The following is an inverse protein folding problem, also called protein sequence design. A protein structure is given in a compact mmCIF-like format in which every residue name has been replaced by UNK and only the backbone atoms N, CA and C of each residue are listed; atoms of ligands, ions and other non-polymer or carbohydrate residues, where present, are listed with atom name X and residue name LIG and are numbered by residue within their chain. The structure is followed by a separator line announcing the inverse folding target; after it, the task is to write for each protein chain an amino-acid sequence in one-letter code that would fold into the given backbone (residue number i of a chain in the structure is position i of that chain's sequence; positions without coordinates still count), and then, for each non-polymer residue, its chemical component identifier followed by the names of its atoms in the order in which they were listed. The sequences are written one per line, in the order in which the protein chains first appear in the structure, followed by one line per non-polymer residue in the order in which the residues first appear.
data_IF_062889400455
#
_entry.id   IF_062889400455
#
_cell.length_a   1.000
_cell.length_b   1.000
_cell.length_c   1.000
_cell.angle_alpha   90.00
_cell.angle_beta   90.00
_cell.angle_gamma   90.00
#
_symmetry.space_group_name_H-M   'P 1'
#
loop_
_entity.id
_entity.type
_entity.pdbx_description
1 polymer ?
#
# COMPACT_ATOMS: atom_id res chain seq x y z
N UNK A 1 -49.52 4.23 14.96
CA UNK A 1 -48.27 3.49 15.54
C UNK A 1 -48.11 2.22 15.30
N UNK A 2 -47.75 1.97 13.59
CA UNK A 2 -47.32 1.34 13.33
C UNK A 2 -46.09 0.84 12.74
N UNK A 3 -45.56 -0.37 13.39
CA UNK A 3 -44.32 -1.12 12.29
C UNK A 3 -42.96 -0.66 12.87
N UNK A 4 -42.44 -1.32 13.81
CA UNK A 4 -41.20 -2.38 14.11
C UNK A 4 -41.55 -2.88 12.89
N UNK A 5 -39.98 -2.81 11.84
CA UNK A 5 -39.67 -3.80 11.16
C UNK A 5 -38.45 -4.42 11.05
N UNK A 6 -38.50 -5.83 11.11
CA UNK A 6 -37.40 -6.53 11.57
C UNK A 6 -37.05 -6.52 9.94
N UNK A 7 -35.80 -6.76 9.86
CA UNK A 7 -34.32 -6.62 8.89
C UNK A 7 -34.98 -8.02 8.53
N UNK A 8 -35.35 -8.62 7.72
CA UNK A 8 -34.89 -10.30 7.20
C UNK A 8 -34.16 -10.24 7.47
N UNK A 9 -33.53 -11.73 7.99
CA UNK A 9 -32.61 -12.32 8.20
C UNK A 9 -31.79 -12.43 6.83
N UNK A 10 -30.79 -11.80 7.46
CA UNK A 10 -29.60 -11.90 6.06
C UNK A 10 -29.03 -14.10 6.39
N UNK A 11 -30.15 -14.67 5.15
CA UNK A 11 -30.02 -15.90 5.18
C UNK A 11 -28.87 -16.52 4.65
N UNK A 12 -27.88 -16.33 5.94
CA UNK A 12 -26.58 -16.95 5.06
C UNK A 12 -26.50 -18.31 4.06
N UNK A 13 -26.71 -17.31 2.92
CA UNK A 13 -27.09 -18.44 1.45
C UNK A 13 -25.19 -19.23 1.08
N UNK A 14 -24.81 -20.37 1.85
CA UNK A 14 -23.97 -20.97 1.69
C UNK A 14 -23.48 -20.21 0.63
N UNK A 15 -22.06 -20.15 1.14
CA UNK A 15 -20.46 -20.36 0.81
C UNK A 15 -20.42 -22.34 1.72
N UNK A 16 -19.87 -23.08 1.70
CA UNK A 16 -20.02 -24.47 2.32
C UNK A 16 -19.28 -24.74 2.98
N UNK A 17 -18.97 -25.73 4.18
CA UNK A 17 -18.21 -25.56 4.60
C UNK A 17 -16.67 -25.10 5.81
N UNK A 18 -17.06 -23.82 6.85
CA UNK A 18 -16.43 -23.70 7.70
C UNK A 18 -17.34 -22.90 8.60
N UNK A 19 -16.22 -22.99 10.04
CA UNK A 19 -16.36 -22.28 11.00
C UNK A 19 -16.81 -21.02 10.71
N UNK A 20 -17.73 -20.07 10.12
CA UNK A 20 -17.79 -18.71 9.82
C UNK A 20 -18.98 -17.55 10.70
N UNK A 21 -17.94 -16.91 11.59
CA UNK A 21 -19.13 -16.00 12.31
C UNK A 21 -19.11 -15.15 12.02
N UNK A 22 -20.54 -14.52 11.58
CA UNK A 22 -20.85 -13.17 11.18
C UNK A 22 -21.63 -12.10 12.67
N UNK A 23 -21.04 -10.89 12.65
CA UNK A 23 -22.01 -10.06 13.41
C UNK A 23 -22.50 -8.70 12.66
N UNK A 24 -23.85 -8.14 12.89
CA UNK A 24 -24.14 -6.91 12.65
C UNK A 24 -24.48 -5.97 13.70
N UNK A 25 -24.14 -5.44 13.14
CA UNK A 25 -24.67 -3.74 13.94
C UNK A 25 -25.38 -2.52 12.57
N UNK A 26 -26.03 -2.26 12.72
CA UNK A 26 -26.78 -0.85 12.01
C UNK A 26 -26.70 0.03 12.96
N UNK A 27 -26.29 1.22 12.36
CA UNK A 27 -26.68 2.31 13.35
C UNK A 27 -27.47 3.67 12.08
N UNK A 28 -28.69 3.98 13.17
CA UNK A 28 -29.11 5.18 12.83
C UNK A 28 -28.54 6.30 13.62
N UNK A 29 -27.93 7.28 12.99
CA UNK A 29 -27.49 8.79 13.67
C UNK A 29 -28.23 9.35 14.33
N UNK A 30 -27.61 9.10 15.82
CA UNK A 30 -28.17 9.36 17.25
C UNK A 30 -27.34 9.29 18.03
N UNK A 31 -26.42 8.45 17.68
CA UNK A 31 -24.80 8.15 18.28
C UNK A 31 -23.63 8.22 17.49
N UNK A 32 -22.52 8.98 18.01
CA UNK A 32 -21.37 8.69 16.97
C UNK A 32 -20.88 7.30 17.50
N UNK A 33 -20.67 6.36 16.29
CA UNK A 33 -20.35 4.79 16.64
C UNK A 33 -18.56 5.50 16.56
N UNK A 34 -17.96 5.21 17.80
CA UNK A 34 -16.12 4.93 17.69
C UNK A 34 -16.35 3.51 16.89
N UNK A 35 -15.46 3.10 16.68
CA UNK A 35 -15.45 1.77 16.36
C UNK A 35 -13.93 1.47 16.54
N UNK A 36 -13.80 0.92 17.96
CA UNK A 36 -12.62 0.71 18.25
C UNK A 36 -11.98 -1.00 17.70
N UNK A 37 -10.88 0.01 17.04
CA UNK A 37 -9.60 -1.49 16.54
C UNK A 37 -9.86 -2.92 17.74
N UNK A 38 -9.91 -4.40 17.27
CA UNK A 38 -10.12 -4.61 18.19
C UNK A 38 -9.57 -4.93 19.10
N UNK A 39 -9.92 -5.09 20.76
CA UNK A 39 -9.21 -5.15 21.94
C UNK A 39 -8.23 -6.10 22.13
N UNK A 40 -7.03 -6.60 21.57
CA UNK A 40 -5.94 -7.50 21.88
C UNK A 40 -4.42 -7.04 21.22
N UNK A 41 -4.15 -6.55 22.80
CA UNK A 41 -2.89 -6.28 22.69
C UNK A 41 -2.05 -5.70 21.63
N UNK A 42 -2.92 -5.05 20.05
CA UNK A 42 -1.81 -4.41 19.35
C UNK A 42 -2.82 -3.38 19.32
N UNK A 43 -2.07 -1.83 20.31
CA UNK A 43 -2.52 -1.02 20.28
C UNK A 43 -2.16 0.28 18.69
N UNK A 44 -2.06 -0.47 17.96
CA UNK A 44 -1.31 0.11 16.75
C UNK A 44 -2.11 0.15 15.67
N UNK A 45 -3.54 -0.49 15.32
CA UNK A 45 -3.92 -0.26 14.29
C UNK A 45 -5.45 1.14 14.76
N UNK A 46 -5.26 2.08 13.23
CA UNK A 46 -5.94 3.43 13.71
C UNK A 46 -7.50 2.87 13.88
N UNK A 47 -8.07 3.86 14.79
CA UNK A 47 -9.41 3.82 14.77
C UNK A 47 -10.26 5.05 13.75
N UNK A 48 -11.34 4.60 13.19
CA UNK A 48 -11.87 6.17 12.68
C UNK A 48 -13.35 6.55 13.14
N UNK A 49 -13.83 7.59 13.36
CA UNK A 49 -15.09 8.13 13.34
C UNK A 49 -16.05 7.87 12.19
N UNK A 50 -17.38 7.46 11.84
CA UNK A 50 -17.95 7.31 11.22
C UNK A 50 -19.56 8.00 10.89
N UNK A 51 -19.05 9.07 9.63
CA UNK A 51 -19.83 10.21 9.69
C UNK A 51 -21.12 9.90 8.67
N UNK A 52 -21.94 8.99 8.46
CA UNK A 52 -22.61 8.37 7.31
C UNK A 52 -23.65 7.49 8.23
N UNK A 53 -25.07 7.48 7.86
CA UNK A 53 -25.87 6.22 8.00
C UNK A 53 -25.05 4.78 7.77
N UNK A 54 -24.72 4.21 8.22
CA UNK A 54 -24.46 2.82 7.97
C UNK A 54 -25.05 1.70 8.14
N UNK A 55 -24.67 0.18 7.74
CA UNK A 55 -24.76 -0.74 8.35
C UNK A 55 -23.92 -1.48 8.05
N UNK A 56 -22.97 -1.59 9.40
CA UNK A 56 -21.72 -2.36 9.90
C UNK A 56 -21.55 -4.02 9.50
N UNK A 57 -21.24 -4.58 8.95
CA UNK A 57 -21.29 -6.08 9.20
C UNK A 57 -19.61 -6.68 9.40
N UNK A 58 -19.61 -7.56 10.14
CA UNK A 58 -18.06 -8.00 10.72
C UNK A 58 -18.01 -9.55 10.34
N UNK A 59 -16.81 -10.18 10.21
CA UNK A 59 -17.00 -11.62 9.87
C UNK A 59 -15.71 -11.86 9.98
N UNK A 60 -15.58 -13.33 10.71
CA UNK A 60 -14.11 -14.24 10.50
C UNK A 60 -14.83 -14.80 9.35
N UNK A 61 -13.71 -15.13 8.35
CA UNK A 61 -13.75 -15.84 7.30
C UNK A 61 -12.42 -17.09 7.58
N UNK A 62 -12.63 -18.16 7.36
CA UNK A 62 -11.64 -19.26 7.30
C UNK A 62 -10.97 -19.34 6.02
N UNK A 63 -9.91 -19.02 5.82
CA UNK A 63 -9.10 -19.12 4.56
C UNK A 63 -8.53 -20.49 4.16
N UNK A 64 -8.13 -21.10 5.47
CA UNK A 64 -7.46 -22.61 5.35
C UNK A 64 -8.19 -23.18 6.97
N UNK A 65 -7.31 -24.42 7.34
CA UNK A 65 -7.93 -25.02 8.61
C UNK A 65 -6.97 -24.18 9.48
N UNK A 66 -6.03 -23.35 9.44
CA UNK A 66 -5.09 -22.81 10.15
C UNK A 66 -4.81 -21.13 10.33
N UNK A 67 -5.33 -20.57 9.31
CA UNK A 67 -5.50 -19.57 8.54
C UNK A 67 -6.91 -19.06 8.73
N UNK A 68 -7.12 -17.22 8.46
CA UNK A 68 -8.69 -16.83 8.71
C UNK A 68 -8.19 -15.56 8.46
N UNK A 69 -9.28 -14.58 8.02
CA UNK A 69 -9.22 -13.15 7.81
C UNK A 69 -10.72 -12.78 8.96
N UNK A 70 -10.21 -11.52 9.04
CA UNK A 70 -11.33 -10.39 9.99
C UNK A 70 -11.69 -9.47 8.44
N UNK A 71 -12.94 -9.75 8.01
CA UNK A 71 -13.60 -9.21 7.29
C UNK A 71 -14.50 -7.85 7.71
N UNK A 72 -14.41 -6.75 7.34
CA UNK A 72 -15.37 -5.91 7.22
C UNK A 72 -16.56 -5.12 6.17
N UNK A 73 -17.83 -5.28 6.17
CA UNK A 73 -18.38 -4.53 5.22
C UNK A 73 -19.30 -3.47 5.93
N UNK A 74 -19.10 -1.80 5.12
CA UNK A 74 -19.92 -0.97 5.78
C UNK A 74 -20.40 -0.21 4.76
N UNK A 75 -22.15 -0.52 4.62
CA UNK A 75 -22.83 -0.56 3.59
C UNK A 75 -24.07 0.98 4.26
N UNK A 76 -23.83 1.77 3.58
CA UNK A 76 -24.07 3.20 3.56
C UNK A 76 -25.84 3.30 3.73
N UNK A 77 -26.72 3.58 4.13
CA UNK A 77 -27.77 4.19 3.65
C UNK A 77 -27.88 4.76 2.15
N UNK A 78 -27.60 5.63 2.20
CA UNK A 78 -27.53 5.82 0.78
C UNK A 78 -26.50 5.58 -0.30
N UNK A 79 -26.71 4.56 -0.92
CA UNK A 79 -26.13 3.53 -1.33
C UNK A 79 -26.30 3.66 -2.60
N UNK A 80 -24.84 4.32 -3.63
CA UNK A 80 -24.76 4.55 -5.19
C UNK A 80 -24.90 3.30 -5.92
N UNK A 81 -24.87 2.53 -6.07
CA UNK A 81 -24.86 1.20 -6.09
C UNK A 81 -22.94 0.71 -6.82
N UNK A 82 -22.47 1.34 -6.15
CA UNK A 82 -20.84 1.25 -6.36
C UNK A 82 -20.50 0.49 -5.29
N UNK A 83 -19.67 -0.67 -5.68
CA UNK A 83 -18.85 -1.50 -4.64
C UNK A 83 -17.49 -1.07 -4.42
N UNK A 84 -16.36 -1.21 -3.45
CA UNK A 84 -14.84 -0.76 -3.08
C UNK A 84 -14.48 -1.82 -2.23
N UNK A 85 -13.33 -1.85 -2.59
CA UNK A 85 -12.63 -2.91 -1.45
C UNK A 85 -11.24 -1.95 -1.73
N UNK A 86 -10.71 -1.89 0.02
CA UNK A 86 -9.40 -1.21 0.39
C UNK A 86 -8.42 -2.27 0.05
N UNK A 87 -6.97 -1.67 0.21
CA UNK A 87 -5.83 -2.65 0.67
C UNK A 87 -5.39 -2.69 2.22
N UNK A 88 -4.61 -2.79 2.82
CA UNK A 88 -3.54 -3.00 3.93
C UNK A 88 -1.91 -1.70 3.60
N UNK A 89 -1.21 -1.85 4.28
CA UNK A 89 0.03 -0.87 4.48
C UNK A 89 1.07 -1.96 4.83
N UNK A 90 1.88 -1.73 4.67
CA UNK A 90 3.43 -2.24 5.33
C UNK A 90 3.25 -4.10 5.33
N UNK A 91 3.92 -4.39 6.41
CA UNK A 91 3.45 -6.40 6.59
C UNK A 91 2.24 -6.26 7.20
N UNK A 92 1.49 -5.27 7.31
CA UNK A 92 0.38 -5.48 8.32
C UNK A 92 -0.83 -6.04 7.92
N UNK A 93 -1.32 -6.10 8.96
CA UNK A 93 -2.74 -7.21 9.11
C UNK A 93 -3.53 -5.42 9.60
N UNK A 94 -3.68 -4.41 9.53
CA UNK A 94 -4.66 -3.46 10.19
C UNK A 94 -5.61 -3.36 9.07
N UNK A 95 -6.92 -3.60 9.16
CA UNK A 95 -7.99 -2.95 8.66
C UNK A 95 -7.65 -0.85 8.10
N UNK A 96 -7.87 -0.87 6.85
CA UNK A 96 -7.50 0.53 6.88
C UNK A 96 -8.65 1.73 7.41
N UNK A 97 -8.93 1.76 8.65
CA UNK A 97 -10.28 2.23 8.50
C UNK A 97 -10.76 3.85 8.28
N UNK A 98 -9.40 4.38 7.98
CA UNK A 98 -9.36 5.65 7.50
C UNK A 98 -9.90 6.15 5.76
N UNK A 99 -9.49 4.50 5.05
CA UNK A 99 -9.85 5.04 3.75
C UNK A 99 -11.39 4.23 3.70
N UNK A 100 -11.96 3.37 4.71
CA UNK A 100 -13.66 3.50 5.41
C UNK A 100 -14.17 4.53 4.78
N UNK A 101 -13.42 5.50 5.98
CA UNK A 101 -14.17 7.20 6.47
C UNK A 101 -14.31 7.97 5.20
N UNK A 102 -13.40 7.74 4.45
CA UNK A 102 -13.22 8.49 3.26
C UNK A 102 -14.34 7.92 1.69
N UNK A 103 -14.47 6.70 1.75
CA UNK A 103 -15.33 6.03 0.78
C UNK A 103 -17.02 5.96 1.22
N UNK A 104 -16.73 6.31 2.94
CA UNK A 104 -18.42 5.68 3.18
C UNK A 104 -19.55 6.72 2.70
N UNK A 105 -19.41 7.64 2.82
CA UNK A 105 -19.99 9.28 2.58
C UNK A 105 -20.53 9.46 1.18
N UNK A 106 -19.37 9.07 -0.02
CA UNK A 106 -19.20 9.03 -0.71
C UNK A 106 -20.30 7.86 -1.60
N UNK A 107 -20.86 6.97 -0.87
CA UNK A 107 -22.03 6.08 -1.14
C UNK A 107 -21.48 4.34 -1.56
N UNK A 108 -20.55 4.12 -1.03
CA UNK A 108 -20.37 2.59 -1.84
C UNK A 108 -20.21 1.94 -0.51
N UNK A 109 -20.74 0.88 -1.54
CA UNK A 109 -20.32 -0.60 -0.37
C UNK A 109 -19.55 -0.77 -0.60
N UNK A 110 -18.53 -0.52 1.16
CA UNK A 110 -17.68 -0.59 1.21
C UNK A 110 -16.66 -2.11 1.80
N UNK A 111 -16.15 -2.79 1.60
CA UNK A 111 -15.33 -3.78 2.29
C UNK A 111 -13.79 -3.95 2.45
N UNK A 112 -12.90 -4.49 3.73
CA UNK A 112 -11.53 -4.40 4.08
C UNK A 112 -11.73 -5.53 4.81
N UNK A 113 -9.94 -6.34 4.68
CA UNK A 113 -9.83 -7.30 5.62
C UNK A 113 -8.39 -6.76 6.07
N UNK A 114 -8.13 -7.86 7.23
CA UNK A 114 -7.07 -8.06 8.06
C UNK A 114 -5.66 -8.84 7.55
N UNK A 115 -5.61 -8.73 6.39
CA UNK A 115 -4.74 -9.15 5.20
C UNK A 115 -4.37 -10.91 5.70
N UNK A 116 -5.03 -11.19 6.66
CA UNK A 116 -4.72 -12.64 6.94
C UNK A 116 -4.01 -12.39 8.61
N UNK A 117 -3.75 -11.65 9.29
CA UNK A 117 -3.36 -11.76 10.73
C UNK A 117 -3.96 -10.04 11.51
N UNK A 118 -3.35 -10.04 12.82
CA UNK A 118 -3.55 -8.80 13.50
C UNK A 118 -2.17 -8.43 13.35
N UNK A 119 -2.28 -6.70 13.45
CA UNK A 119 -0.82 -5.76 13.95
C UNK A 119 0.00 -5.46 12.58
N UNK A 120 0.94 -4.81 13.04
CA UNK A 120 2.31 -4.54 12.18
C UNK A 120 2.91 -5.63 11.56
N UNK A 121 3.29 -6.61 12.57
CA UNK A 121 4.34 -7.21 12.55
C UNK A 121 4.74 -8.71 11.55
N UNK A 122 5.11 -8.89 10.98
CA UNK A 122 5.74 -9.81 9.76
C UNK A 122 5.66 -11.01 10.49
N UNK A 123 5.81 -11.45 11.85
CA UNK A 123 5.73 -12.41 13.04
C UNK A 123 4.95 -13.33 13.20
N UNK A 124 3.54 -13.18 12.34
CA UNK A 124 2.38 -14.10 12.04
C UNK A 124 2.46 -14.99 11.07
N UNK A 125 3.43 -14.74 10.02
CA UNK A 125 4.08 -15.45 9.02
C UNK A 125 4.92 -16.69 9.02
N UNK A 126 5.85 -16.77 10.38
CA UNK A 126 6.66 -17.67 10.76
C UNK A 126 6.14 -19.41 10.58
N UNK A 127 6.60 -20.05 10.05
CA UNK A 127 6.08 -21.48 10.09
C UNK A 127 4.57 -21.19 9.46
N UNK A 128 4.17 -20.58 8.81
CA UNK A 128 2.74 -20.33 8.50
C UNK A 128 2.69 -20.01 6.86
N UNK A 129 2.93 -20.67 6.04
CA UNK A 129 2.38 -20.43 4.38
C UNK A 129 1.23 -20.33 4.37
N UNK A 130 0.00 -20.61 4.61
CA UNK A 130 -1.32 -20.41 4.74
C UNK A 130 -1.76 -18.64 4.87
N UNK A 131 -0.51 -17.80 6.21
CA UNK A 131 -0.97 -16.87 6.22
C UNK A 131 -0.10 -15.96 5.38
N UNK A 132 1.13 -16.04 4.69
CA UNK A 132 1.66 -15.98 3.57
C UNK A 132 1.06 -15.77 2.54
N UNK A 133 0.08 -16.71 2.29
CA UNK A 133 -0.74 -16.71 1.48
C UNK A 133 -2.00 -15.61 1.07
N UNK A 134 -2.40 -15.21 2.40
CA UNK A 134 -3.47 -14.69 2.59
C UNK A 134 -2.86 -13.72 2.71
N UNK A 135 -1.61 -12.75 3.20
CA UNK A 135 -0.69 -11.48 2.74
C UNK A 135 -1.07 -11.25 1.04
N UNK A 136 -0.64 -12.37 0.24
CA UNK A 136 0.26 -12.25 -0.85
C UNK A 136 -0.97 -11.81 -1.57
N UNK A 137 -2.23 -12.06 -1.73
CA UNK A 137 -3.51 -12.19 -2.30
C UNK A 137 -4.67 -12.63 -1.83
N UNK A 138 -4.55 -13.75 -1.12
CA UNK A 138 -6.13 -14.54 -1.05
C UNK A 138 -6.73 -13.36 -0.08
N UNK A 139 -6.18 -13.25 1.33
CA UNK A 139 -7.32 -12.06 2.00
C UNK A 139 -8.08 -11.52 1.36
N UNK A 140 -7.36 -10.45 0.55
CA UNK A 140 -7.91 -9.47 -0.37
C UNK A 140 -9.25 -10.24 -1.25
N UNK A 141 -8.40 -10.99 -2.18
CA UNK A 141 -9.23 -11.76 -3.26
C UNK A 141 -10.67 -12.02 -2.36
N UNK A 142 -10.46 -13.08 -1.36
CA UNK A 142 -11.88 -13.65 -0.64
C UNK A 142 -12.86 -12.57 -0.02
N UNK A 143 -12.24 -11.18 0.36
CA UNK A 143 -13.06 -10.13 0.74
C UNK A 143 -13.83 -10.04 -0.04
N UNK A 144 -13.08 -9.67 -0.84
CA UNK A 144 -13.97 -9.12 -2.58
C UNK A 144 -15.00 -9.58 -2.64
N UNK A 145 -14.91 -11.06 -3.33
CA UNK A 145 -16.05 -12.23 -3.63
C UNK A 145 -17.23 -12.26 -2.29
N UNK A 146 -17.11 -12.52 -0.68
CA UNK A 146 -17.86 -12.59 0.04
C UNK A 146 -18.37 -10.91 -0.02
N UNK A 147 -17.82 -9.77 -0.04
CA UNK A 147 -18.23 -8.29 0.00
C UNK A 147 -19.28 -7.97 -0.93
N UNK A 148 -18.92 -8.58 -2.46
CA UNK A 148 -20.46 -8.57 -3.23
C UNK A 148 -21.11 -9.28 -3.17
N UNK A 149 -21.08 -10.54 -2.46
CA UNK A 149 -22.36 -11.19 -1.90
C UNK A 149 -23.44 -10.43 -0.95
N UNK A 150 -22.23 -10.12 0.03
CA UNK A 150 -22.87 -9.42 1.58
C UNK A 150 -23.78 -8.13 0.91
N UNK A 151 -22.79 -7.10 0.30
CA UNK A 151 -23.26 -6.32 -0.51
C UNK A 151 -24.80 -6.44 -1.20
N UNK A 152 -24.92 -7.78 -2.13
CA UNK A 152 -26.04 -7.65 -3.16
C UNK A 152 -27.34 -8.38 -1.94
N UNK A 153 -26.97 -8.92 -0.88
CA UNK A 153 -28.05 -9.77 -0.14
C UNK A 153 -28.93 -8.40 0.37
N UNK A 154 -27.54 -7.49 1.17
CA UNK A 154 -28.42 -6.24 1.79
C UNK A 154 -29.00 -5.32 0.98
N UNK A 155 -28.38 -5.16 -0.16
CA UNK A 155 -29.46 -3.83 -1.10
C UNK A 155 -30.75 -4.78 -1.76
N UNK A 156 -30.50 -5.94 -2.05
CA UNK A 156 -31.76 -6.98 -2.67
C UNK A 156 -31.26 -6.58 -4.03
N UNK A 157 -30.02 -6.26 -4.30
CA UNK A 157 -29.37 -6.07 -5.92
C UNK A 157 -28.08 -6.26 -6.25
N UNK A 158 -27.37 -6.37 -7.21
CA UNK A 158 -26.35 -6.37 -7.44
C UNK A 158 -25.64 -4.66 -7.47
N UNK A 159 -24.34 -4.88 -7.10
CA UNK A 159 -23.69 -3.43 -7.25
C UNK A 159 -23.58 -3.32 -9.07
N UNK A 160 -23.52 -2.29 -9.55
CA UNK A 160 -23.67 -1.65 -11.09
C UNK A 160 -22.23 -1.84 -11.11
N UNK A 161 -20.97 -1.22 -10.48
CA UNK A 161 -20.01 -1.24 -10.24
C UNK A 161 -19.06 -1.59 -9.44
N UNK A 162 -17.53 -2.30 -9.46
CA UNK A 162 -16.76 -2.43 -8.58
C UNK A 162 -15.22 -1.85 -8.59
N UNK A 163 -14.79 -0.97 -7.48
CA UNK A 163 -13.70 -0.49 -7.64
C UNK A 163 -13.01 -0.81 -5.94
N UNK A 164 -11.41 -0.72 -6.44
CA UNK A 164 -10.23 -1.23 -5.45
C UNK A 164 -9.72 0.67 -5.37
N UNK A 165 -9.52 0.56 -4.32
CA UNK A 165 -8.77 1.86 -3.81
C UNK A 165 -7.66 1.36 -2.54
N UNK A 166 -6.07 1.86 -2.82
CA UNK A 166 -4.86 1.32 -1.72
C UNK A 166 -3.64 2.05 -2.36
N UNK A 167 -2.91 2.30 -1.13
CA UNK A 167 -1.64 2.96 -1.46
C UNK A 167 -0.91 1.86 -0.54
N UNK A 168 1.04 2.17 -1.52
CA UNK A 168 1.71 1.14 -0.55
C UNK A 168 1.81 -0.24 -0.85
N UNK A 169 1.47 -1.08 0.30
CA UNK A 169 1.04 -2.55 0.11
C UNK A 169 0.05 -2.89 -0.43
N UNK A 170 -1.27 -1.48 -0.60
CA UNK A 170 -2.51 -1.77 -1.32
C UNK A 170 -2.28 -1.35 -2.97
N UNK A 171 -1.57 -0.64 -2.82
CA UNK A 171 -1.38 -0.16 -4.30
C UNK A 171 -0.56 -1.43 -4.66
N UNK A 172 0.23 -2.51 -4.43
CA UNK A 172 1.23 -3.73 -4.73
C UNK A 172 -0.58 -4.71 -4.54
N UNK A 173 -1.33 -4.98 -4.08
CA UNK A 173 -2.48 -5.90 -4.02
C UNK A 173 -3.53 -5.06 -5.20
N UNK A 174 -3.67 -3.72 -5.55
CA UNK A 174 -4.31 -3.14 -6.24
C UNK A 174 -3.69 -3.96 -7.66
N UNK A 175 -2.52 -3.83 -7.87
CA UNK A 175 -1.87 -4.09 -9.34
C UNK A 175 -1.76 -5.95 -9.19
N UNK A 176 -1.67 -6.72 -8.23
CA UNK A 176 -2.67 -7.98 -7.95
C UNK A 176 -3.50 -8.53 -8.71
N UNK A 177 -4.54 -7.30 -7.96
CA UNK A 177 -5.81 -7.89 -8.74
C UNK A 177 -6.11 -7.81 -10.07
N UNK A 178 -5.19 -6.53 -10.53
CA UNK A 178 -5.36 -6.25 -12.35
C UNK A 178 -4.46 -7.55 -12.84
N UNK A 179 -3.18 -8.26 -12.35
CA UNK A 179 -2.82 -8.73 -13.22
C UNK A 179 -3.12 -10.71 -12.80
N UNK A 180 -3.68 -10.97 -11.76
CA UNK A 180 -4.08 -12.41 -11.33
C UNK A 180 -5.65 -12.46 -11.34
N UNK A 181 -6.85 -11.32 -11.03
CA UNK A 181 -8.16 -11.76 -10.99
C UNK A 181 -8.47 -10.31 -11.78
N UNK A 182 -8.68 -10.48 -13.27
CA UNK A 182 -8.79 -8.97 -14.01
C UNK A 182 -10.39 -8.80 -13.60
N UNK A 183 -10.99 -9.57 -13.54
CA UNK A 183 -12.76 -9.66 -13.05
C UNK A 183 -13.14 -8.92 -11.72
N UNK A 184 -12.45 -8.77 -10.80
CA UNK A 184 -12.99 -8.40 -9.61
C UNK A 184 -13.03 -7.13 -9.49
N UNK A 185 -12.44 -6.36 -10.70
CA UNK A 185 -13.01 -4.38 -10.28
C UNK A 185 -12.83 -4.15 -12.23
N UNK A 186 -13.60 -3.30 -11.65
CA UNK A 186 -13.79 -2.44 -13.19
C UNK A 186 -13.30 -1.29 -12.83
N UNK A 187 -12.64 -0.91 -11.84
CA UNK A 187 -11.61 0.50 -11.66
C UNK A 187 -10.82 0.33 -10.77
N UNK A 188 -9.17 0.62 -11.09
CA UNK A 188 -8.36 -0.16 -9.91
C UNK A 188 -7.68 1.44 -9.51
N UNK A 189 -7.58 1.79 -8.20
CA UNK A 189 -6.49 3.30 -7.98
C UNK A 189 -5.25 2.25 -6.96
N UNK A 190 -4.30 2.26 -7.76
CA UNK A 190 -2.99 2.26 -6.94
C UNK A 190 -1.96 2.98 -7.16
N UNK A 191 -1.60 3.46 -5.43
CA UNK A 191 -1.05 5.08 -5.14
C UNK A 191 0.30 4.01 -4.60
N UNK A 192 1.57 4.09 -4.76
CA UNK A 192 2.70 4.18 -4.17
C UNK A 192 2.69 2.65 -4.25
N UNK A 193 2.88 1.43 -5.39
CA UNK A 193 2.83 0.40 -5.26
C UNK A 193 3.96 -0.33 -4.64
N UNK A 194 3.84 -1.34 -3.91
CA UNK A 194 4.92 -1.94 -2.82
C UNK A 194 5.19 -3.64 -4.04
N UNK A 195 4.91 -3.25 -5.27
CA UNK A 195 5.39 -4.46 -6.43
C UNK A 195 6.76 -4.26 -6.62
N UNK A 196 7.55 -5.36 -7.22
CA UNK A 196 8.54 -6.25 -7.15
C UNK A 196 8.82 -5.99 -5.48
N UNK A 197 7.79 -6.68 -4.83
CA UNK A 197 8.37 -6.69 -3.35
C UNK A 197 9.46 -7.30 -2.52
N UNK A 198 10.11 -8.48 -3.77
CA UNK A 198 11.20 -9.00 -2.97
C UNK A 198 12.34 -8.24 -3.32
N UNK A 199 12.81 -7.32 -4.08
CA UNK A 199 13.25 -6.32 -4.00
C UNK A 199 13.53 -5.19 -3.74
N UNK A 200 11.84 -4.40 -3.72
CA UNK A 200 11.98 -4.06 -2.43
C UNK A 200 12.55 -3.90 -1.05
N UNK A 201 11.89 -5.39 -0.46
CA UNK A 201 12.18 -5.11 0.61
C UNK A 201 13.57 -5.80 1.05
N UNK A 202 14.60 -6.06 -0.20
CA UNK A 202 16.06 -7.08 -0.30
C UNK A 202 16.66 -4.96 -0.14
N UNK A 203 16.33 -4.38 -0.78
CA UNK A 203 16.64 -2.73 -1.21
C UNK A 203 16.46 -2.22 0.24
N UNK A 204 15.30 -2.48 0.74
CA UNK A 204 15.30 -1.56 2.47
C UNK A 204 16.09 -2.25 3.51
N UNK A 205 16.26 -3.59 3.28
CA UNK A 205 17.21 -4.08 4.09
C UNK A 205 18.73 -3.85 4.03
N UNK A 206 19.07 -3.18 2.64
CA UNK A 206 20.81 -3.10 2.18
C UNK A 206 20.63 -1.66 3.07
N UNK A 207 20.06 -0.49 2.87
CA UNK A 207 20.07 0.62 3.76
C UNK A 207 21.42 -0.05 5.38
N UNK A 208 20.87 -0.60 5.99
CA UNK A 208 21.56 -0.76 7.40
C UNK A 208 22.79 -1.38 7.76
N UNK A 209 23.02 -2.78 6.62
CA UNK A 209 24.06 -2.76 6.65
C UNK A 209 25.57 -1.45 5.56
N UNK A 210 24.57 -0.44 4.96
CA UNK A 210 25.57 0.43 4.38
C UNK A 210 25.67 1.64 4.99
N UNK A 211 24.73 2.19 6.39
CA UNK A 211 24.74 2.89 6.69
C UNK A 211 25.39 2.53 8.42
N UNK A 212 25.51 1.27 8.73
CA UNK A 212 25.71 1.03 10.02
C UNK A 212 25.01 1.27 11.22
N UNK A 213 24.69 1.07 12.39
CA UNK A 213 23.89 1.34 13.49
C UNK A 213 24.73 3.15 14.13
N UNK A 214 24.08 3.52 15.34
CA UNK A 214 24.28 5.45 15.47
C UNK A 214 26.15 4.58 16.14
N UNK A 215 26.63 5.45 15.73
CA UNK A 215 27.95 5.47 16.24
C UNK A 215 29.43 4.95 14.70
N UNK A 216 28.76 3.97 14.18
CA UNK A 216 29.73 3.51 12.89
C UNK A 216 30.12 4.72 12.44
N UNK A 217 31.12 4.82 11.55
CA UNK A 217 31.89 5.60 10.81
C UNK A 217 31.34 6.16 9.61
N UNK A 218 30.50 5.31 9.08
CA UNK A 218 29.44 5.33 7.63
C UNK A 218 28.11 5.95 8.26
N UNK A 219 27.30 6.07 9.29
CA UNK A 219 26.55 6.55 10.04
C UNK A 219 26.44 8.05 9.82
N UNK A 220 24.89 8.53 8.90
CA UNK A 220 24.80 9.65 8.74
C UNK A 220 23.74 10.24 10.02
N UNK A 221 24.05 11.39 10.88
CA UNK A 221 23.60 12.07 11.95
C UNK A 221 22.44 12.68 11.25
N UNK A 222 21.04 12.45 12.05
CA UNK A 222 19.40 12.90 11.57
C UNK A 222 19.84 14.36 11.80
N UNK A 223 20.40 15.49 11.90
CA UNK A 223 21.04 16.70 11.76
C UNK A 223 21.54 17.24 10.44
N UNK A 224 22.35 16.09 9.71
CA UNK A 224 22.97 16.43 8.56
C UNK A 224 21.57 16.30 7.51
N UNK A 225 20.77 15.47 7.51
CA UNK A 225 20.07 15.37 6.45
C UNK A 225 19.21 16.74 5.66
N UNK A 226 19.03 17.83 6.58
CA UNK A 226 18.74 18.99 6.04
C UNK A 226 19.45 20.04 5.62
N UNK A 227 21.15 19.79 6.16
CA UNK A 227 22.09 20.21 4.98
C UNK A 227 21.95 19.20 3.31
N UNK A 228 22.05 18.19 3.79
CA UNK A 228 21.78 17.01 2.44
C UNK A 228 20.82 17.56 1.32
N UNK A 229 19.67 17.95 2.21
CA UNK A 229 18.90 18.40 0.98
C UNK A 229 18.89 20.13 0.91
N UNK A 230 19.65 20.90 1.04
CA UNK A 230 19.75 22.33 0.50
C UNK A 230 20.72 22.11 -0.08
N UNK A 231 21.73 20.86 -0.14
CA UNK A 231 23.22 21.22 -1.37
C UNK A 231 22.40 20.28 -2.64
N UNK A 232 21.32 19.28 -2.38
CA UNK A 232 20.27 18.96 -3.50
C UNK A 232 19.89 19.43 -4.27
N UNK A 233 18.90 20.39 -3.61
CA UNK A 233 18.74 21.62 -4.33
C UNK A 233 19.10 22.41 -4.94
N UNK A 234 20.36 22.81 -4.09
CA UNK A 234 21.42 23.44 -4.75
C UNK A 234 21.96 23.08 -6.10
N UNK A 235 21.70 21.81 -6.32
CA UNK A 235 21.89 21.30 -7.48
C UNK A 235 20.96 21.19 -9.01
N UNK A 236 19.80 20.73 -8.38
CA UNK A 236 19.03 20.07 -9.08
C UNK A 236 17.33 20.85 -8.89
N UNK A 237 17.10 21.69 -8.18
CA UNK A 237 15.88 22.56 -8.42
C UNK A 237 15.51 23.21 -9.58
N UNK A 238 16.17 23.60 -9.63
CA UNK A 238 16.43 24.32 -11.47
C UNK A 238 16.72 23.61 -12.49
N UNK A 239 16.43 22.14 -12.40
CA UNK A 239 16.82 21.45 -13.34
C UNK A 239 15.40 21.10 -14.48
N UNK A 240 14.02 21.54 -14.03
CA UNK A 240 13.09 21.83 -14.35
C UNK A 240 12.63 23.16 -15.39
N UNK A 241 13.79 24.17 -15.20
CA UNK A 241 13.50 25.62 -15.11
C UNK A 241 12.78 26.22 -14.47
N UNK A 242 12.56 26.07 -13.20
CA UNK A 242 12.05 27.11 -12.37
C UNK A 242 12.93 26.18 -10.96
N UNK A 243 12.54 27.65 -10.24
CA UNK A 243 13.63 27.81 -8.68
C UNK A 243 12.26 27.62 -7.89
N UNK A 244 12.13 26.53 -6.87
CA UNK A 244 10.89 26.47 -6.24
C UNK A 244 10.89 25.34 -4.84
N UNK A 245 12.65 24.52 -4.91
CA UNK A 245 12.69 24.02 -3.84
C UNK A 245 11.70 22.62 -3.92
N UNK A 246 11.32 22.39 -4.87
CA UNK A 246 10.76 21.04 -5.57
C UNK A 246 11.57 20.48 -6.71
N UNK A 247 11.70 18.91 -7.01
CA UNK A 247 12.30 18.46 -7.87
C UNK A 247 10.71 17.62 -8.79
N UNK A 248 10.73 18.30 -9.74
CA UNK A 248 9.68 17.87 -10.70
C UNK A 248 10.03 16.34 -11.59
N UNK A 249 11.56 16.51 -11.43
CA UNK A 249 11.83 15.30 -12.70
C UNK A 249 13.13 15.02 -11.81
N UNK A 250 13.20 14.35 -10.58
CA UNK A 250 14.35 13.89 -9.44
C UNK A 250 14.89 12.97 -10.31
N UNK A 251 14.40 12.31 -11.68
CA UNK A 251 15.29 11.56 -12.78
C UNK A 251 16.25 12.44 -13.47
N UNK A 252 15.92 13.65 -13.54
CA UNK A 252 17.21 14.26 -13.77
C UNK A 252 18.52 14.71 -13.10
N UNK A 253 18.42 14.70 -11.70
CA UNK A 253 19.25 14.60 -10.49
C UNK A 253 19.74 13.88 -10.62
N UNK A 254 21.51 14.28 -11.17
CA UNK A 254 22.52 13.37 -10.71
C UNK A 254 23.47 13.86 -9.21
N UNK A 255 22.72 14.14 -8.52
CA UNK A 255 23.11 14.60 -7.10
C UNK A 255 24.74 14.18 -6.44
N UNK A 256 25.56 15.14 -6.53
CA UNK A 256 26.77 14.36 -5.89
C UNK A 256 27.41 15.28 -4.87
N UNK A 257 27.35 14.44 -3.34
CA UNK A 257 27.77 14.99 -2.23
C UNK A 257 29.32 15.99 -1.90
N UNK A 258 30.37 15.64 -2.89
CA UNK A 258 31.46 16.02 -2.67
C UNK A 258 31.73 17.76 -1.97
N UNK A 259 30.64 18.64 -2.00
CA UNK A 259 30.68 19.77 -1.59
C UNK A 259 30.56 19.59 -0.21
N UNK A 260 29.97 18.25 0.34
CA UNK A 260 29.65 17.86 1.88
C UNK A 260 30.48 17.12 2.88
N UNK A 261 31.89 16.64 1.90
CA UNK A 261 32.34 15.67 2.40
C UNK A 261 33.60 16.46 3.38
N UNK A 262 33.86 15.89 4.26
CA UNK A 262 34.93 16.28 5.90
C UNK A 262 36.25 16.45 4.94
N UNK A 263 36.57 17.92 5.19
CA UNK A 263 38.05 18.13 4.77
C UNK A 263 39.06 17.11 5.08
N UNK A 264 40.22 17.04 4.96
CA UNK A 264 41.33 15.78 5.47
C UNK A 264 42.00 16.36 6.65
N UNK A 265 41.62 15.72 7.70
CA UNK A 265 41.98 16.37 9.50
C UNK A 265 40.83 16.73 10.18
N UNK A 266 39.75 16.81 9.59
CA UNK A 266 38.53 17.16 10.14
C UNK A 266 38.32 16.27 11.02
N UNK A 267 38.62 16.47 12.71
CA UNK A 267 37.61 15.81 13.82
C UNK A 267 35.62 16.31 13.73
N UNK A 268 35.59 17.25 13.21
CA UNK A 268 33.84 17.46 12.87
C UNK A 268 33.29 16.60 11.85
N UNK A 269 33.16 15.51 12.57
CA UNK A 269 31.52 14.62 12.01
C UNK A 269 30.17 14.52 12.16
N UNK A 270 30.02 16.26 13.11
CA UNK A 270 28.69 16.37 12.94
C UNK A 270 28.48 17.25 11.51
N UNK A 271 29.57 18.09 11.10
CA UNK A 271 28.76 18.90 10.08
C UNK A 271 29.53 18.93 8.90
N UNK A 272 29.87 17.36 8.55
CA UNK A 272 29.90 17.07 7.22
C UNK A 272 29.75 15.49 6.30
N UNK A 273 29.98 15.06 5.84
CA UNK A 273 29.86 13.35 5.38
C UNK A 273 31.22 12.92 5.26
N UNK A 274 31.56 11.72 6.14
CA UNK A 274 32.51 10.90 6.08
C UNK A 274 33.16 10.46 4.83
N UNK A 275 32.09 9.89 4.37
CA UNK A 275 32.23 9.27 2.93
C UNK A 275 30.90 9.73 1.78
N UNK A 276 31.24 9.55 0.59
CA UNK A 276 30.09 10.03 -0.33
C UNK A 276 29.21 8.37 -1.09
N UNK A 277 29.53 7.69 -0.21
CA UNK A 277 28.75 6.32 -0.57
C UNK A 277 27.34 6.20 -0.80
N UNK A 278 26.31 7.03 0.16
CA UNK A 278 24.94 6.55 -0.24
C UNK A 278 24.32 8.00 -0.95
N UNK A 279 24.12 7.78 -2.48
CA UNK A 279 23.52 8.56 -3.35
C UNK A 279 22.24 8.36 -3.13
N UNK A 280 21.14 9.70 -2.34
CA UNK A 280 19.83 9.20 -1.94
C UNK A 280 19.02 8.76 -3.01
N UNK A 281 18.02 7.69 -3.19
CA UNK A 281 17.44 7.16 -4.06
C UNK A 281 16.15 7.66 -4.51
N UNK A 282 15.99 8.67 -4.15
CA UNK A 282 14.88 9.28 -3.93
C UNK A 282 15.53 11.21 -3.69
N UNK A 283 16.00 11.76 -4.01
CA UNK A 283 16.42 13.36 -3.95
C UNK A 283 15.23 13.80 -3.81
N UNK A 284 15.28 14.40 -2.71
CA UNK A 284 14.06 16.06 -2.33
C UNK A 284 13.05 14.53 -0.97
N UNK A 285 13.25 13.85 -0.71
CA UNK A 285 12.78 13.27 0.18
C UNK A 285 13.59 13.31 1.56
N UNK A 286 14.27 14.05 1.59
CA UNK A 286 15.43 14.11 2.99
C UNK A 286 15.13 15.19 3.81
N UNK A 287 13.85 15.96 3.97
CA UNK A 287 12.82 16.56 4.73
C UNK A 287 11.77 15.12 5.33
N UNK A 288 11.70 14.30 4.45
CA UNK A 288 9.85 13.19 4.74
C UNK A 288 10.49 12.87 5.75
N UNK A 289 9.46 11.89 5.90
CA UNK A 289 9.95 10.70 7.25
C UNK A 289 11.40 9.54 6.91
N UNK A 290 11.37 9.33 5.69
CA UNK A 290 12.26 8.57 4.86
C UNK A 290 13.56 8.46 5.49
N UNK A 291 14.68 9.48 5.87
CA UNK A 291 16.08 9.68 6.74
C UNK A 291 15.61 8.67 8.28
N UNK A 292 14.32 8.58 8.83
CA UNK A 292 14.29 8.36 10.35
C UNK A 292 13.85 6.91 9.45
N UNK A 293 13.24 5.97 8.51
CA UNK A 293 12.95 4.88 8.17
C UNK A 293 14.01 4.07 8.01
N UNK A 294 14.87 4.39 6.97
CA UNK A 294 16.09 4.31 6.56
C UNK A 294 17.49 4.18 7.01
N UNK A 295 17.54 5.55 7.79
CA UNK A 295 18.92 6.05 8.09
C UNK A 295 19.19 5.95 9.37
N UNK A 296 18.49 5.89 10.50
CA UNK A 296 18.23 5.75 11.99
C UNK A 296 19.33 4.56 12.49
N UNK A 297 19.58 4.05 11.68
CA UNK A 297 20.67 2.77 12.51
C UNK A 297 20.08 1.49 13.15
N UNK A 298 18.45 1.92 12.83
CA UNK A 298 18.14 0.14 13.06
C UNK A 298 17.45 -0.23 11.95
N UNK A 299 16.89 -1.82 12.12
CA UNK A 299 16.44 -2.51 11.24
C UNK A 299 15.05 -1.85 10.65
N UNK A 300 15.21 -1.93 9.10
CA UNK A 300 13.73 -1.38 8.59
C UNK A 300 12.82 -2.89 9.00
N UNK A 301 11.42 -2.49 9.44
CA UNK A 301 10.42 -3.42 9.60
C UNK A 301 10.13 -4.44 8.76
N UNK A 302 10.53 -4.07 7.37
CA UNK A 302 10.53 -5.25 6.45
C UNK A 302 11.34 -6.72 6.08
N UNK A 303 12.20 -6.20 7.53
CA UNK A 303 13.36 -7.23 7.39
C UNK A 303 13.10 -8.67 8.03
N UNK A 304 11.41 -8.08 8.79
CA UNK A 304 10.33 -9.37 9.65
C UNK A 304 10.34 -10.42 8.32
N UNK A 305 10.15 -9.61 7.06
CA UNK A 305 9.89 -10.70 5.91
C UNK A 305 10.87 -11.58 5.53
N UNK A 306 11.89 -11.17 5.61
CA UNK A 306 13.32 -11.97 5.33
C UNK A 306 13.43 -13.01 6.51
N UNK A 307 13.25 -12.19 7.97
CA UNK A 307 13.01 -13.10 8.77
C UNK A 307 12.71 -14.43 8.93
N UNK A 308 11.17 -14.17 9.02
CA UNK A 308 10.18 -15.07 9.41
C UNK A 308 9.48 -15.72 8.13
N UNK A 309 9.56 -15.00 6.48
CA UNK A 309 8.80 -15.91 5.37
C UNK A 309 9.86 -16.57 4.55
N UNK A 310 11.10 -15.90 4.57
CA UNK A 310 12.15 -15.98 3.56
C UNK A 310 13.16 -17.32 4.04
N UNK A 311 13.81 -16.62 5.27
CA UNK A 311 14.68 -17.49 6.07
C UNK A 311 14.12 -18.69 6.91
N UNK A 312 12.46 -18.17 7.77
CA UNK A 312 12.08 -18.99 8.44
C UNK A 312 12.99 -19.08 9.58
N UNK A 313 13.66 -18.02 10.08
CA UNK A 313 14.38 -18.53 11.62
C UNK A 313 14.13 -17.02 12.48
N UNK A 314 13.77 -17.09 13.28
CA UNK A 314 13.35 -15.95 14.52
C UNK A 314 14.91 -15.57 15.03
N UNK A 315 15.77 -15.73 15.20
CA UNK A 315 17.13 -15.47 15.67
C UNK A 315 18.02 -14.65 14.49
N UNK A 316 17.63 -14.89 13.57
CA UNK A 316 18.24 -14.27 11.70
C UNK A 316 18.38 -12.11 12.22
N UNK A 317 19.48 -11.93 11.75
CA UNK A 317 19.78 -10.55 12.62
C UNK A 317 19.79 -9.62 11.28
N UNK A 318 19.21 -9.15 11.09
CA UNK A 318 18.77 -7.95 9.75
C UNK A 318 20.53 -7.56 9.22
N UNK A 319 21.12 -7.02 10.21
CA UNK A 319 22.30 -6.14 10.10
C UNK A 319 23.67 -7.12 9.10
N UNK A 320 23.25 -8.50 9.31
CA UNK A 320 23.80 -9.43 8.29
C UNK A 320 23.25 -9.97 7.23
N UNK A 321 22.35 -9.50 6.64
CA UNK A 321 21.84 -9.76 5.61
C UNK A 321 22.89 -9.44 4.39
N UNK A 322 22.84 -10.64 2.92
CA UNK A 322 23.83 -10.57 2.35
C UNK A 322 23.16 -10.77 1.02
N UNK A 323 24.03 -10.39 -0.36
CA UNK A 323 23.24 -10.87 -1.49
C UNK A 323 22.83 -12.05 -1.97
N UNK A 324 23.03 -13.20 -1.76
CA UNK A 324 22.55 -14.54 -1.18
C UNK A 324 20.89 -14.78 -0.77
N UNK A 325 20.85 -14.00 0.19
CA UNK A 325 19.37 -13.82 0.83
C UNK A 325 18.32 -13.24 -0.28
N UNK A 326 19.05 -11.79 -0.77
CA UNK A 326 17.86 -11.45 -1.85
C UNK A 326 17.32 -12.46 -2.99
N UNK A 327 18.46 -12.87 -3.59
CA UNK A 327 18.87 -14.62 -4.43
C UNK A 327 17.65 -14.91 -3.91
N UNK A 328 18.06 -16.08 -2.47
CA UNK A 328 17.04 -16.68 -2.42
C UNK A 328 15.21 -15.90 -2.21
N UNK A 329 15.11 -14.39 -1.33
CA UNK A 329 13.91 -14.23 -1.81
C UNK A 329 13.22 -13.64 -3.41
N UNK A 330 14.04 -13.66 -3.76
CA UNK A 330 13.47 -13.60 -5.41
C UNK A 330 13.39 -14.85 -6.11
N UNK A 331 14.36 -16.28 -5.70
CA UNK A 331 13.75 -17.70 -6.47
C UNK A 331 12.55 -17.92 -5.39
N UNK A 332 12.52 -17.76 -4.25
CA UNK A 332 11.14 -18.32 -3.35
C UNK A 332 9.89 -17.65 -4.35
N UNK A 333 9.99 -16.26 -4.11
CA UNK A 333 8.82 -15.52 -4.51
C UNK A 333 7.85 -15.62 -4.48
N UNK A 334 7.45 -16.38 -2.79
CA UNK A 334 6.16 -17.16 -2.17
C UNK A 334 5.15 -16.41 -2.84
N UNK A 335 3.75 -17.50 -3.65
CA UNK A 335 2.86 -17.03 -3.80
C UNK A 335 2.70 -15.82 -5.16
N UNK A 336 3.80 -15.64 -5.79
CA UNK A 336 4.35 -14.26 -6.69
C UNK A 336 3.80 -13.28 -6.38
N UNK A 337 4.06 -12.73 -4.90
CA UNK A 337 4.58 -11.82 -4.16
C UNK A 337 5.04 -10.68 -4.97
N UNK A 338 5.95 -10.71 -5.59
CA UNK A 338 6.80 -10.10 -6.55
C UNK A 338 5.75 -8.54 -7.46
N UNK A 339 4.54 -9.60 -7.75
CA UNK A 339 3.54 -8.32 -8.22
C UNK A 339 4.03 -7.78 -9.67
N UNK A 340 4.87 -8.39 -9.98
CA UNK A 340 5.60 -7.89 -11.34
C UNK A 340 5.07 -8.09 -12.91
N UNK A 341 3.80 -8.93 -13.15
CA UNK A 341 3.42 -9.31 -14.38
C UNK A 341 3.33 -8.05 -15.14
N UNK A 342 3.98 -8.23 -16.47
CA UNK A 342 4.04 -7.10 -17.88
C UNK A 342 2.77 -7.35 -18.49
N UNK A 343 1.93 -8.39 -18.12
CA UNK A 343 0.42 -8.76 -18.78
C UNK A 343 -0.44 -8.54 -18.22
N UNK A 344 -1.19 -6.87 -19.10
CA UNK A 344 -2.38 -7.20 -18.33
C UNK A 344 -3.46 -6.89 -19.44
N UNK A 345 -3.17 -7.53 -20.16
CA UNK A 345 -4.38 -8.21 -21.31
C UNK A 345 -5.66 -8.19 -21.43
N UNK A 346 -5.52 -9.29 -20.35
CA UNK A 346 -6.98 -9.79 -19.42
C UNK A 346 -7.90 -8.69 -19.23
N UNK A 347 -7.33 -7.82 -18.05
CA UNK A 347 -7.93 -6.38 -17.74
C UNK A 347 -8.15 -5.50 -18.59
N UNK A 348 -7.64 -5.33 -19.29
CA UNK A 348 -7.99 -4.14 -20.39
C UNK A 348 -8.81 -4.61 -21.23
N UNK A 349 -8.78 -6.28 -21.79
CA UNK A 349 -9.85 -6.58 -22.75
C UNK A 349 -11.35 -6.60 -22.06
N UNK A 350 -11.03 -6.42 -20.86
CA UNK A 350 -12.42 -6.49 -20.58
C UNK A 350 -13.11 -4.86 -19.94
N UNK A 351 -12.15 -4.05 -20.74
CA UNK A 351 -12.65 -2.89 -20.61
C UNK A 351 -12.64 -1.85 -19.21
N UNK A 352 -11.83 -2.43 -18.37
CA UNK A 352 -11.27 -2.37 -16.48
C UNK A 352 -10.52 -1.14 -16.85
N UNK A 353 -10.41 -0.22 -15.88
CA UNK A 353 -9.42 0.83 -15.96
C UNK A 353 -8.28 0.82 -14.42
N UNK A 354 -7.33 1.08 -14.70
CA UNK A 354 -6.27 1.63 -13.43
C UNK A 354 -5.80 2.51 -13.58
N UNK A 355 -6.49 3.69 -12.68
CA UNK A 355 -5.32 4.95 -12.27
C UNK A 355 -3.73 4.64 -11.26
N UNK A 356 -2.56 4.81 -11.69
CA UNK A 356 -1.64 4.77 -10.97
C UNK A 356 -0.70 6.18 -10.88
N UNK A 357 -0.91 6.10 -9.34
CA UNK A 357 0.45 7.66 -9.19
C UNK A 357 1.71 6.91 -7.82
N UNK A 358 2.06 7.90 -7.55
CA UNK A 358 3.50 8.35 -7.36
C UNK A 358 3.88 9.19 -6.72
N UNK A 359 4.65 9.81 -5.74
CA UNK A 359 4.66 10.69 -4.99
C UNK A 359 6.38 10.35 -5.43
N UNK A 360 6.86 12.11 -5.85
CA UNK A 360 7.67 12.08 -6.63
C UNK A 360 9.31 11.98 -5.42
N UNK A 361 8.51 12.63 -4.45
CA UNK A 361 9.76 12.33 -2.79
C UNK A 361 9.27 11.80 -2.04
N UNK A 362 8.70 10.02 -2.77
CA UNK A 362 8.25 9.14 -1.25
C UNK A 362 9.70 8.32 -1.46
N UNK A 363 10.16 8.21 0.03
CA UNK A 363 11.46 7.93 0.26
C UNK A 363 11.39 6.59 1.19
N UNK A 364 9.85 6.24 0.91
CA UNK A 364 9.92 4.77 1.65
C UNK A 364 9.92 3.66 0.13
N UNK A 365 9.09 3.96 -0.50
CA UNK A 365 9.12 3.22 -1.85
C UNK A 365 9.83 4.53 -3.36
N UNK A 366 10.98 3.72 -3.69
CA UNK A 366 11.34 4.91 -4.69
C UNK A 366 10.09 4.98 -5.87
N UNK A 367 9.90 6.23 -6.27
CA UNK A 367 8.99 6.46 -7.51
C UNK A 367 9.61 6.66 -8.61
N UNK A 368 11.09 5.92 -9.16
CA UNK A 368 11.67 5.14 -9.95
C UNK A 368 11.42 3.41 -10.38
N UNK A 369 10.98 2.82 -8.93
CA UNK A 369 10.50 1.37 -8.94
C UNK A 369 8.90 1.42 -10.32
N UNK A 370 8.33 2.65 -10.22
CA UNK A 370 6.97 2.58 -10.76
C UNK A 370 6.89 2.46 -12.26
N UNK A 371 7.59 3.66 -12.87
CA UNK A 371 7.97 3.35 -14.67
C UNK A 371 8.37 1.99 -15.33
N UNK A 372 9.37 0.97 -14.82
CA UNK A 372 9.58 0.12 -15.30
C UNK A 372 8.16 -0.65 -15.71
N UNK A 373 7.31 -1.00 -14.70
CA UNK A 373 6.13 -1.63 -14.74
C UNK A 373 5.23 -1.61 -15.95
N UNK A 374 5.33 0.01 -16.10
CA UNK A 374 4.23 0.79 -17.28
C UNK A 374 5.27 0.79 -18.70
N UNK A 375 6.56 0.98 -18.53
CA UNK A 375 7.18 0.80 -19.76
C UNK A 375 7.24 -0.38 -20.44
N UNK A 376 7.08 -1.50 -19.42
CA UNK A 376 7.07 -2.86 -20.14
C UNK A 376 5.87 -3.07 -21.13
N UNK A 377 5.12 -2.10 -21.43
CA UNK A 377 3.65 -2.04 -21.57
C UNK A 377 4.05 -1.17 -23.33
N UNK A 378 5.14 -0.66 -23.45
CA UNK A 378 4.96 0.70 -24.80
C UNK A 378 6.21 0.19 -25.39
N UNK A 379 5.98 -1.12 -26.14
CA UNK A 379 6.35 -1.10 -27.60
C UNK A 379 4.88 -1.42 -28.53
N UNK A 380 5.05 -0.28 -29.13
CA UNK A 380 3.92 0.13 -30.54
C UNK A 380 2.76 0.25 -30.60
N UNK A 381 2.16 -0.16 -29.54
CA UNK A 381 0.56 -0.66 -29.35
C UNK A 381 0.21 0.27 -28.32
N UNK A 382 -0.29 1.33 -28.81
CA UNK A 382 -1.05 2.94 -28.45
C UNK A 382 -1.36 2.60 -27.50
N UNK A 383 -1.22 3.04 -26.09
CA UNK A 383 -1.97 2.90 -25.02
C UNK A 383 -3.29 3.68 -25.60
N UNK A 384 -4.67 2.53 -25.15
CA UNK A 384 -6.10 3.15 -25.95
C UNK A 384 -6.16 5.03 -25.78
N UNK A 385 -7.40 5.44 -26.42
CA UNK A 385 -7.31 6.74 -26.81
C UNK A 385 -7.50 8.08 -25.12
N UNK A 386 -7.63 6.86 -24.04
CA UNK A 386 -7.75 7.02 -22.59
C UNK A 386 -6.77 7.25 -21.56
N UNK A 387 -5.49 6.33 -22.34
CA UNK A 387 -4.37 6.50 -21.32
C UNK A 387 -3.45 7.74 -21.16
N UNK A 388 -3.50 8.62 -20.09
CA UNK A 388 -3.51 9.71 -20.12
C UNK A 388 -1.92 9.80 -18.48
N UNK A 389 -1.04 10.03 -18.90
CA UNK A 389 -0.35 10.30 -18.11
C UNK A 389 -0.78 11.44 -17.55
N UNK A 390 -0.66 11.48 -16.34
CA UNK A 390 -1.33 13.16 -15.14
C UNK A 390 0.55 13.42 -14.49
N UNK A 391 1.03 14.48 -15.15
CA UNK A 391 2.38 14.90 -14.81
C UNK A 391 3.61 14.50 -16.20
N UNK A 392 4.24 15.64 -16.09
CA UNK A 392 5.50 15.54 -17.20
C UNK A 392 4.79 16.57 -18.26
N UNK A 393 3.56 16.86 -18.35
CA UNK A 393 2.98 17.54 -19.36
C UNK A 393 1.99 18.48 -18.93
N UNK A 394 2.29 19.86 -20.04
CA UNK A 394 1.71 21.29 -19.62
C UNK A 394 -0.28 21.72 -19.21
N UNK A 395 -0.84 20.62 -19.56
CA UNK A 395 -2.38 20.50 -19.02
C UNK A 395 -2.40 19.33 -18.83
N UNK A 396 -3.55 19.35 -17.52
CA UNK A 396 -4.51 18.09 -17.33
C UNK A 396 -5.61 17.93 -18.34
N UNK A 397 -5.63 16.52 -19.08
CA UNK A 397 -6.55 16.64 -19.74
C UNK A 397 -8.17 15.83 -19.48
N UNK A 398 -8.08 15.56 -17.84
CA UNK A 398 -9.18 14.82 -17.39
C UNK A 398 -10.22 15.35 -16.53
N UNK A 399 -11.05 15.00 -16.08
CA UNK A 399 -12.33 15.82 -15.71
C UNK A 399 -12.05 15.58 -14.55
N UNK A 400 -12.30 16.45 -13.40
CA UNK A 400 -12.40 16.30 -12.03
C UNK A 400 -13.93 15.95 -12.09
N UNK A 401 -14.57 16.21 -12.12
CA UNK A 401 -16.19 15.83 -11.70
C UNK A 401 -16.44 14.07 -11.29
N UNK A 402 -16.63 13.75 -10.29
CA UNK A 402 -16.66 12.50 -9.81
C UNK A 402 -17.83 11.62 -10.61
N UNK A 403 -18.79 12.60 -11.70
CA UNK A 403 -19.69 12.07 -11.95
C UNK A 403 -19.25 11.51 -13.04
N UNK A 404 -18.04 12.16 -14.02
CA UNK A 404 -17.59 12.08 -15.13
C UNK A 404 -16.13 11.16 -15.17
N UNK A 405 -15.63 11.23 -13.91
CA UNK A 405 -14.39 10.53 -13.89
C UNK A 405 -13.89 10.52 -12.06
N UNK A 406 -14.69 9.03 -11.64
CA UNK A 406 -14.67 8.44 -10.59
C UNK A 406 -13.47 8.11 -9.77
N UNK A 407 -12.60 7.38 -11.10
CA UNK A 407 -11.22 6.92 -10.27
C UNK A 407 -10.53 8.41 -10.17
N UNK A 408 -10.42 9.64 -11.13
CA UNK A 408 -9.85 10.60 -10.43
C UNK A 408 -10.42 10.94 -9.24
N UNK A 409 -11.71 11.27 -9.24
CA UNK A 409 -12.26 11.57 -8.10
C UNK A 409 -11.58 10.75 -6.20
N UNK A 410 -11.50 9.76 -6.40
CA UNK A 410 -10.85 8.98 -5.40
C UNK A 410 -9.48 9.43 -5.45
N UNK A 411 -9.11 9.97 -5.97
CA UNK A 411 -7.37 10.21 -5.72
C UNK A 411 -7.57 11.86 -5.14
N UNK A 412 -8.20 12.60 -5.09
CA UNK A 412 -8.44 14.11 -4.37
C UNK A 412 -8.91 14.05 -2.55
#
# INVERSE_FOLDING_TARGET
MLLGARAPSVQAVALAKGNTTFEQQCSSFATSLRINGVNSIASDCPSQNVTVNLCRVTARIATSPRSGIKFEAWLPENWTGRFLSTGNGALGGCIQYKDLGYASPLGFAFVATNNGHDGQSGLPVLNREDVIEDFTYHALMTGVVVGKEVTKSFYNKPHTKSYYLGCSTGGRQGFKQAQAFPDNFGGIVAGAPAFAFNNLTSRSCHFLPLTGQQGADTFIPMTMWPTIHDDILAQCDELDGVKHGFLESPDLCDYKPESLLCGVNSNQTAACLTQSKSKPSAPGAELSGAPQTYFSGQPFGASDWFKYAILNDYTWDPATITPEDYVRSSSLNLFNIETWDGNLSPFKSHGEKLLHYHGLIDGTISSDNSPPVLRARVPDDGGGTGAAFIGNQAKNMVSLDPEENVIMAMVR
#
